data_IF_140098724994
#
_entry.id   IF_140098724994
#
_cell.length_a   1.000
_cell.length_b   1.000
_cell.length_c   1.000
_cell.angle_alpha   90.00
_cell.angle_beta   90.00
_cell.angle_gamma   90.00
#
_symmetry.space_group_name_H-M   'P 1'
#
loop_
_entity.id
_entity.type
_entity.pdbx_description
1 polymer ?
#
# COMPACT_ATOMS: atom_id res chain seq x y z
N UNK A 1 -31.48 21.52 5.83
CA UNK A 1 -30.45 21.30 6.54
C UNK A 1 -29.58 20.21 5.96
N UNK A 2 -28.55 20.77 5.19
CA UNK A 2 -27.82 19.51 4.65
C UNK A 2 -26.82 19.17 5.62
N UNK A 3 -27.01 18.04 6.57
CA UNK A 3 -25.88 17.38 7.38
C UNK A 3 -24.36 17.30 6.91
N UNK A 4 -23.61 18.59 8.16
CA UNK A 4 -22.10 18.29 7.42
C UNK A 4 -21.53 17.06 8.28
N UNK A 5 -20.35 16.69 7.46
CA UNK A 5 -19.35 15.56 8.29
C UNK A 5 -19.55 14.43 8.39
N UNK A 6 -19.81 13.33 7.32
CA UNK A 6 -19.62 11.56 7.56
C UNK A 6 -18.67 11.78 5.64
N UNK A 7 -17.78 13.10 5.85
CA UNK A 7 -16.62 12.74 4.96
C UNK A 7 -15.59 12.76 5.17
N UNK A 8 -15.46 12.73 6.95
CA UNK A 8 -13.78 12.25 7.40
C UNK A 8 -14.02 10.90 8.02
N UNK A 9 -14.61 9.79 7.82
CA UNK A 9 -14.23 8.32 8.07
C UNK A 9 -12.59 8.31 7.62
N UNK A 10 -12.10 7.81 9.10
CA UNK A 10 -10.90 7.63 9.01
C UNK A 10 -10.34 6.69 7.72
N UNK A 11 -9.95 6.60 6.81
CA UNK A 11 -10.29 5.95 5.69
C UNK A 11 -9.05 5.06 6.15
N UNK A 12 -9.54 3.73 6.70
CA UNK A 12 -8.34 2.69 7.11
C UNK A 12 -8.23 2.29 5.58
N UNK A 13 -7.38 2.72 4.57
CA UNK A 13 -6.93 2.77 3.37
C UNK A 13 -5.49 1.69 3.81
N UNK A 14 -5.07 1.68 4.56
CA UNK A 14 -3.99 1.47 5.49
C UNK A 14 -4.40 -0.14 5.92
N UNK A 15 -5.57 -0.31 6.42
CA UNK A 15 -6.41 -1.46 7.11
C UNK A 15 -6.80 -2.46 6.18
N UNK A 16 -7.38 -1.57 4.94
CA UNK A 16 -7.64 -2.91 3.75
C UNK A 16 -6.50 -3.00 2.93
N UNK A 17 -5.44 -2.27 2.84
CA UNK A 17 -4.20 -2.47 1.88
C UNK A 17 -3.62 -3.77 2.50
N UNK A 18 -3.40 -3.75 3.74
CA UNK A 18 -2.78 -4.72 4.73
C UNK A 18 -3.67 -5.95 4.53
N UNK A 19 -5.30 -5.57 4.18
CA UNK A 19 -6.13 -6.90 4.51
C UNK A 19 -5.68 -7.87 3.19
N UNK A 20 -6.07 -6.72 2.28
CA UNK A 20 -5.92 -7.82 0.79
C UNK A 20 -4.58 -7.84 0.20
N UNK A 21 -3.65 -6.98 0.47
CA UNK A 21 -2.38 -7.42 0.12
C UNK A 21 -0.95 -7.06 0.44
N UNK A 22 -1.67 -7.35 2.21
CA UNK A 22 -0.45 -7.06 3.22
C UNK A 22 0.77 -8.58 3.19
N UNK A 23 0.05 -9.63 2.96
CA UNK A 23 1.08 -10.94 2.11
C UNK A 23 2.12 -10.54 1.14
N UNK A 24 2.20 -9.37 0.85
CA UNK A 24 2.73 -9.25 -0.42
C UNK A 24 4.29 -8.75 0.13
N UNK A 25 5.05 -9.62 -0.41
CA UNK A 25 6.64 -9.38 -0.30
C UNK A 25 7.33 -7.84 -0.50
N UNK A 26 7.75 -7.17 0.30
CA UNK A 26 8.45 -6.15 -0.19
C UNK A 26 9.20 -6.00 -1.63
N UNK A 27 9.83 -7.34 -1.94
CA UNK A 27 10.60 -7.29 -3.18
C UNK A 27 9.87 -7.43 -3.87
N UNK A 28 8.74 -8.14 -4.23
CA UNK A 28 7.42 -7.37 -5.21
C UNK A 28 7.06 -6.18 -5.44
N UNK A 29 6.82 -5.04 -4.67
CA UNK A 29 7.04 -3.81 -3.74
C UNK A 29 7.86 -3.28 -4.82
N UNK A 30 9.24 -3.71 -4.53
CA UNK A 30 10.26 -3.05 -5.34
C UNK A 30 10.13 -2.83 -6.99
N UNK A 31 9.60 -4.35 -7.28
CA UNK A 31 9.84 -4.09 -8.84
C UNK A 31 8.66 -3.77 -9.47
N UNK A 32 7.47 -3.09 -8.50
CA UNK A 32 6.97 -2.18 -9.05
C UNK A 32 7.12 -1.16 -9.00
N UNK A 33 7.65 -0.48 -7.95
CA UNK A 33 7.94 1.10 -7.42
C UNK A 33 8.90 1.71 -7.59
N UNK A 34 9.72 0.70 -7.45
CA UNK A 34 11.63 0.84 -7.28
C UNK A 34 11.99 0.33 -6.11
N UNK A 35 12.79 0.29 -6.46
CA UNK A 35 14.37 -0.32 -4.97
C UNK A 35 13.94 0.85 -4.12
N UNK A 36 13.90 1.66 -4.28
CA UNK A 36 13.64 3.13 -3.31
C UNK A 36 12.60 2.55 -2.40
N UNK A 37 11.33 1.85 -3.01
CA UNK A 37 10.37 1.38 -1.93
C UNK A 37 10.33 0.76 -0.62
N UNK A 38 10.20 1.35 0.38
CA UNK A 38 11.08 0.76 1.70
C UNK A 38 12.04 0.54 1.75
N UNK A 39 12.79 1.55 1.49
CA UNK A 39 14.28 1.83 1.71
C UNK A 39 14.64 1.75 2.92
N UNK A 40 15.49 0.46 3.53
CA UNK A 40 15.70 -0.06 4.82
C UNK A 40 14.99 -0.97 5.47
N UNK A 41 13.74 -1.34 5.06
CA UNK A 41 13.29 -2.85 5.25
C UNK A 41 13.95 -3.94 4.37
N UNK A 42 13.91 -5.22 4.72
CA UNK A 42 14.48 -6.57 4.22
C UNK A 42 13.31 -6.72 3.23
N UNK A 43 13.67 -7.05 2.02
CA UNK A 43 12.68 -7.85 1.18
C UNK A 43 11.80 -8.89 1.02
N UNK A 44 11.91 -9.30 2.21
CA UNK A 44 10.95 -10.57 2.85
C UNK A 44 10.52 -10.21 3.67
N UNK A 45 10.32 -9.08 4.17
CA UNK A 45 9.22 -8.18 4.81
C UNK A 45 7.68 -8.06 4.19
N UNK A 46 6.49 -8.33 4.96
CA UNK A 46 5.58 -8.45 4.68
C UNK A 46 5.07 -6.73 4.50
N UNK A 47 4.40 -6.24 3.44
CA UNK A 47 3.62 -5.10 3.49
C UNK A 47 2.22 -4.74 4.89
N UNK A 48 2.08 -5.81 5.28
CA UNK A 48 1.27 -5.30 6.60
C UNK A 48 2.19 -4.80 7.33
N UNK A 49 3.52 -5.30 7.84
CA UNK A 49 4.05 -5.31 9.23
C UNK A 49 4.99 -3.76 8.74
N UNK A 50 5.01 -3.54 7.32
CA UNK A 50 5.90 -2.16 7.37
C UNK A 50 4.67 -1.17 6.66
N UNK A 51 3.92 -1.05 6.66
CA UNK A 51 2.96 -0.57 6.32
C UNK A 51 2.82 0.67 7.29
N UNK A 52 3.04 0.88 8.66
CA UNK A 52 2.90 1.79 9.67
C UNK A 52 4.37 2.61 9.67
N UNK A 53 5.10 1.68 9.62
CA UNK A 53 6.28 2.57 9.44
C UNK A 53 7.04 2.84 7.70
N UNK A 54 6.17 2.33 6.75
CA UNK A 54 6.32 3.50 5.33
C UNK A 54 6.20 5.05 5.15
N UNK A 55 7.07 5.70 4.61
CA UNK A 55 7.34 6.98 4.18
C UNK A 55 6.12 7.55 3.61
N UNK A 56 5.51 8.40 3.84
CA UNK A 56 4.32 9.33 3.17
C UNK A 56 4.18 9.36 1.88
N UNK A 57 5.84 9.34 1.02
CA UNK A 57 5.37 9.01 -0.29
C UNK A 57 5.27 7.86 -0.87
N UNK A 58 5.95 6.80 0.29
CA UNK A 58 5.73 5.25 -0.70
C UNK A 58 3.95 4.93 -0.25
N UNK A 59 3.46 5.46 1.13
CA UNK A 59 2.13 5.43 1.19
C UNK A 59 1.43 6.05 0.31
N UNK A 60 1.65 7.46 0.15
CA UNK A 60 0.97 7.88 -1.24
C UNK A 60 0.51 7.07 -2.37
N UNK A 61 1.90 6.81 -2.97
CA UNK A 61 1.86 5.52 -4.17
C UNK A 61 0.72 4.87 -4.09
N UNK A 62 1.42 3.79 -2.66
CA UNK A 62 0.39 2.59 -2.60
C UNK A 62 -1.34 2.80 -2.33
N UNK A 63 -1.70 3.93 -1.56
CA UNK A 63 -3.02 4.62 -1.53
C UNK A 63 -3.53 5.01 -2.78
N UNK A 64 -2.81 5.70 -4.05
CA UNK A 64 -3.46 5.77 -5.12
C UNK A 64 -3.36 4.84 -6.10
N UNK A 65 -2.90 3.80 -6.28
CA UNK A 65 -2.65 2.05 -6.51
C UNK A 65 -3.70 2.11 -6.44
N UNK A 66 -4.08 1.34 -4.94
CA UNK A 66 -5.18 0.71 -4.44
C UNK A 66 -6.72 1.62 -4.75
N UNK A 67 -7.03 2.82 -4.74
CA UNK A 67 -8.07 3.31 -4.78
C UNK A 67 -8.09 3.31 -6.59
N UNK A 68 -7.14 3.70 -7.16
CA UNK A 68 -7.12 3.38 -8.65
C UNK A 68 -7.72 1.68 -9.24
N UNK A 69 -7.26 0.46 -8.05
CA UNK A 69 -7.74 -0.51 -8.37
C UNK A 69 -6.50 -1.26 -9.29
N UNK A 70 -5.53 -0.59 -9.27
CA UNK A 70 -4.13 -1.20 -10.07
C UNK A 70 -2.89 -1.97 -9.09
N UNK A 71 -3.01 -1.65 -7.99
CA UNK A 71 -2.17 -2.53 -6.94
C UNK A 71 -2.18 -3.64 -7.13
N UNK A 72 -3.11 -4.40 -7.11
CA UNK A 72 -3.75 -5.80 -7.00
C UNK A 72 -3.00 -6.41 -8.41
N UNK A 73 -3.35 -6.04 -9.72
CA UNK A 73 -2.83 -5.86 -10.95
C UNK A 73 -1.37 -6.20 -10.91
N UNK A 74 -0.58 -4.89 -10.83
CA UNK A 74 0.80 -4.78 -10.01
C UNK A 74 1.83 -5.46 -9.82
N UNK A 75 0.99 -5.94 -8.58
CA UNK A 75 1.26 -7.46 -7.50
C UNK A 75 1.28 -8.75 -8.12
N UNK A 76 -0.05 -8.81 -9.19
CA UNK A 76 0.24 -10.23 -9.78
C UNK A 76 1.42 -9.85 -11.00
N UNK A 77 1.37 -8.93 -11.18
CA UNK A 77 2.57 -8.90 -12.74
C UNK A 77 4.31 -9.17 -12.04
N UNK A 78 4.37 -8.28 -10.88
CA UNK A 78 5.45 -8.27 -10.47
C UNK A 78 6.03 -10.05 -9.95
N UNK A 79 4.77 -10.37 -9.24
CA UNK A 79 4.73 -11.43 -8.61
C UNK A 79 5.20 -12.81 -9.89
N UNK A 80 5.11 -12.98 -10.45
CA UNK A 80 5.33 -13.87 -11.46
C UNK A 80 6.74 -13.35 -12.37
#
# INVERSE_FOLDING_TARGET
>A
MSKPGLDNRHRNHDGEISSKHGETPLRTLRKIYGPGFAAGYPETEKLSDILVHLNETSLSQLRRDHETGHLGHKITKASK
#
